data_IF_357195422244
#
_entry.id   IF_357195422244
#
_cell.length_a   1.000
_cell.length_b   1.000
_cell.length_c   1.000
_cell.angle_alpha   90.00
_cell.angle_beta   90.00
_cell.angle_gamma   90.00
#
_symmetry.space_group_name_H-M   'P 1'
#
loop_
_entity.id
_entity.type
_entity.pdbx_description
1 polymer ?
#
# COMPACT_ATOMS: atom_id res chain seq x y z
N UNK A 1 9.17 -8.37 41.25
CA UNK A 1 10.51 -7.43 40.44
C UNK A 1 11.28 -8.27 39.22
N UNK A 2 11.42 -9.58 39.38
CA UNK A 2 12.06 -10.28 38.68
C UNK A 2 11.51 -10.60 36.98
N UNK A 3 10.86 -10.99 36.65
CA UNK A 3 10.24 -10.51 35.92
C UNK A 3 10.06 -10.31 34.50
N UNK A 4 10.08 -8.78 34.92
CA UNK A 4 10.88 -7.64 34.29
C UNK A 4 11.91 -7.48 33.67
N UNK A 5 13.04 -7.96 34.23
CA UNK A 5 14.21 -7.96 34.24
C UNK A 5 14.71 -9.12 33.05
N UNK A 6 13.90 -10.21 32.92
CA UNK A 6 14.10 -11.48 32.30
C UNK A 6 13.44 -10.92 30.88
N UNK A 7 12.39 -10.73 31.29
CA UNK A 7 12.04 -10.04 29.88
C UNK A 7 13.19 -8.79 28.85
N UNK A 8 13.37 -7.73 29.90
CA UNK A 8 14.57 -7.07 29.09
C UNK A 8 15.70 -7.49 28.19
N UNK A 9 16.41 -8.65 29.41
CA UNK A 9 17.10 -9.55 28.82
C UNK A 9 16.78 -10.30 27.57
N UNK A 10 15.87 -10.72 27.35
CA UNK A 10 15.27 -11.36 25.83
C UNK A 10 15.08 -10.41 24.91
N UNK A 11 14.96 -9.26 25.05
CA UNK A 11 14.53 -8.32 24.66
C UNK A 11 15.83 -8.03 23.86
N UNK A 12 16.94 -7.88 24.76
CA UNK A 12 18.53 -7.97 24.60
C UNK A 12 19.15 -8.84 23.36
N UNK A 13 18.74 -9.41 23.69
CA UNK A 13 19.19 -11.09 23.37
C UNK A 13 19.07 -11.16 21.55
N UNK A 14 17.51 -10.91 21.39
CA UNK A 14 16.65 -10.75 20.10
C UNK A 14 17.54 -9.90 19.37
N UNK A 15 17.39 -8.43 19.86
CA UNK A 15 18.39 -7.12 19.48
C UNK A 15 19.35 -7.51 19.29
N UNK A 16 20.70 -8.50 19.91
CA UNK A 16 21.97 -8.38 19.66
C UNK A 16 22.15 -9.42 18.21
N UNK A 17 21.13 -10.01 17.86
CA UNK A 17 21.36 -10.82 16.76
C UNK A 17 20.98 -9.96 15.43
N UNK A 18 20.65 -8.97 15.40
CA UNK A 18 20.27 -7.62 14.50
C UNK A 18 21.31 -6.56 14.99
N UNK A 19 22.69 -7.20 14.32
CA UNK A 19 23.22 -5.83 14.24
C UNK A 19 22.79 -4.48 13.41
N UNK A 20 23.56 -3.23 14.10
CA UNK A 20 22.94 -2.00 13.37
C UNK A 20 23.34 -2.10 11.79
N UNK A 21 22.63 -2.51 11.15
CA UNK A 21 22.38 -2.51 9.71
C UNK A 21 23.18 -0.97 9.35
N UNK A 22 24.65 -0.57 8.62
CA UNK A 22 24.58 0.89 8.37
C UNK A 22 23.36 0.98 7.89
N UNK A 23 22.84 1.93 7.59
CA UNK A 23 21.68 2.91 7.01
C UNK A 23 21.96 2.48 5.81
N UNK A 24 23.23 2.67 5.01
CA UNK A 24 23.47 1.90 3.56
C UNK A 24 22.83 0.51 3.32
N UNK A 25 22.78 -0.51 4.16
CA UNK A 25 22.69 -1.52 4.09
C UNK A 25 20.76 -1.81 3.54
N UNK A 26 20.12 -0.91 4.59
CA UNK A 26 18.72 -1.14 4.21
C UNK A 26 18.16 -0.21 2.69
N UNK A 27 19.13 0.96 2.35
CA UNK A 27 18.84 1.35 0.74
C UNK A 27 19.60 0.94 -0.09
N UNK A 28 20.16 -0.07 0.09
CA UNK A 28 20.93 -1.37 -0.88
C UNK A 28 19.84 -1.74 -0.75
N UNK A 29 19.23 -2.66 0.07
CA UNK A 29 18.60 -3.63 -0.06
C UNK A 29 17.23 -3.35 -0.29
N UNK A 30 16.37 -1.82 -0.61
CA UNK A 30 15.52 -1.94 -1.37
C UNK A 30 15.96 -1.31 -2.48
N UNK A 31 16.81 -1.19 -2.91
CA UNK A 31 17.04 -0.65 -4.51
C UNK A 31 17.39 -1.43 -5.00
N UNK A 32 17.75 -2.75 -4.43
CA UNK A 32 17.80 -4.13 -5.28
C UNK A 32 16.49 -4.77 -5.52
N UNK A 33 15.76 -4.17 -4.71
CA UNK A 33 14.18 -5.06 -4.83
C UNK A 33 13.74 -4.24 -5.30
N UNK A 34 14.05 -2.93 -5.87
CA UNK A 34 13.07 -2.33 -6.73
C UNK A 34 13.43 -2.12 -8.21
N UNK A 35 14.82 -2.78 -8.62
CA UNK A 35 15.95 -3.07 -10.04
C UNK A 35 14.89 -4.43 -10.46
N UNK A 36 14.77 -4.99 -9.36
CA UNK A 36 13.76 -6.33 -9.91
C UNK A 36 12.44 -6.41 -10.17
N UNK A 37 11.70 -5.93 -10.33
CA UNK A 37 10.61 -5.22 -10.24
C UNK A 37 10.48 -3.80 -10.79
N UNK A 38 10.77 -3.76 -12.63
CA UNK A 38 10.89 -3.11 -13.11
C UNK A 38 9.76 -2.40 -12.82
N UNK A 39 9.65 -0.55 -12.63
CA UNK A 39 8.60 0.47 -13.17
C UNK A 39 7.54 0.24 -13.86
N UNK A 40 8.49 0.17 -15.55
CA UNK A 40 7.94 -0.22 -16.61
C UNK A 40 6.73 -1.48 -16.30
N UNK A 41 6.74 -2.22 -15.67
CA UNK A 41 6.14 -3.52 -15.56
C UNK A 41 5.19 -3.10 -14.66
N UNK A 42 5.35 -2.48 -14.16
CA UNK A 42 3.71 -2.06 -12.85
C UNK A 42 3.10 -1.33 -13.65
N UNK A 43 3.56 -0.02 -14.28
CA UNK A 43 2.57 0.80 -15.12
C UNK A 43 2.05 0.44 -16.03
N UNK A 44 2.46 -1.33 -16.42
CA UNK A 44 1.62 -1.40 -17.87
C UNK A 44 0.60 -2.23 -17.63
N UNK A 45 0.89 -3.24 -16.36
CA UNK A 45 0.01 -3.74 -15.89
C UNK A 45 -1.35 -2.63 -15.00
N UNK A 46 -0.79 -1.65 -14.66
CA UNK A 46 -1.74 -0.56 -13.95
C UNK A 46 -2.99 0.21 -15.22
N UNK A 47 -2.17 0.13 -16.38
CA UNK A 47 -2.13 0.81 -17.31
C UNK A 47 -3.44 -0.31 -18.62
N UNK A 48 -2.88 -1.37 -18.37
CA UNK A 48 -4.19 -2.70 -19.12
C UNK A 48 -4.91 -2.90 -18.35
N UNK A 49 -5.01 -2.87 -16.42
CA UNK A 49 -6.17 -2.81 -15.81
C UNK A 49 -7.16 -1.51 -16.02
N UNK A 50 -6.56 -0.03 -16.16
CA UNK A 50 -7.55 0.62 -16.58
C UNK A 50 -8.26 0.71 -17.80
N UNK A 51 -7.36 0.36 -18.56
CA UNK A 51 -8.10 0.63 -20.42
C UNK A 51 -8.93 -0.70 -20.45
N UNK A 52 -9.25 -1.68 -19.64
CA UNK A 52 -10.73 -3.40 -19.62
C UNK A 52 -11.23 -2.55 -18.49
N UNK A 53 -11.23 -1.54 -17.86
CA UNK A 53 -12.06 -1.29 -16.32
C UNK A 53 -12.44 0.46 -17.38
N UNK A 54 -12.52 0.83 -18.42
CA UNK A 54 -13.06 2.20 -19.00
C UNK A 54 -14.31 2.01 -18.47
N UNK A 55 -15.14 2.56 -17.48
CA UNK A 55 -16.39 2.07 -17.12
C UNK A 55 -16.97 3.86 -17.43
N UNK A 56 -17.60 4.63 -18.10
CA UNK A 56 -18.25 5.19 -18.68
C UNK A 56 -18.90 5.98 -17.27
N UNK A 57 -19.04 7.18 -17.72
CA UNK A 57 -19.69 8.44 -16.81
C UNK A 57 -21.12 8.09 -16.34
N UNK A 58 -21.56 7.68 -15.55
CA UNK A 58 -23.10 6.91 -14.73
C UNK A 58 -24.10 8.28 -14.63
N UNK A 59 -23.07 8.96 -14.51
CA UNK A 59 -24.15 10.44 -14.20
C UNK A 59 -23.68 11.02 -12.70
N UNK A 60 -24.64 12.06 -11.91
CA UNK A 60 -24.38 12.35 -10.85
C UNK A 60 -25.06 11.67 -9.85
N UNK A 61 -24.43 12.14 -8.55
CA UNK A 61 -24.96 10.66 -7.25
C UNK A 61 -26.24 11.75 -6.69
N UNK A 62 -27.66 10.85 -7.12
CA UNK A 62 -28.67 11.47 -6.48
C UNK A 62 -28.62 12.26 -5.07
N UNK A 63 -27.61 12.03 -4.19
CA UNK A 63 -27.95 12.40 -2.88
C UNK A 63 -26.77 13.70 -2.58
N UNK A 64 -25.47 13.47 -3.55
CA UNK A 64 -24.55 14.67 -3.06
C UNK A 64 -24.11 15.24 -4.27
N UNK A 65 -24.49 14.84 -5.51
CA UNK A 65 -24.39 15.90 -7.04
C UNK A 65 -22.87 15.01 -7.56
N UNK A 66 -22.12 14.10 -7.08
CA UNK A 66 -20.99 13.87 -7.16
C UNK A 66 -20.94 13.57 -8.50
N UNK A 67 -19.69 13.37 -9.50
CA UNK A 67 -20.03 12.46 -10.67
C UNK A 67 -19.73 11.05 -9.94
N UNK A 68 -20.28 10.07 -10.97
CA UNK A 68 -20.68 8.65 -10.56
C UNK A 68 -20.19 8.00 -11.41
N UNK A 69 -19.27 6.75 -11.53
CA UNK A 69 -19.07 6.01 -12.95
C UNK A 69 -20.69 4.78 -12.94
N UNK A 70 -20.89 4.52 -14.06
CA UNK A 70 -21.79 3.17 -13.99
C UNK A 70 -21.76 1.96 -13.49
N UNK A 71 -20.57 1.60 -13.34
CA UNK A 71 -19.98 0.76 -12.24
C UNK A 71 -20.06 1.04 -10.98
N UNK A 72 -20.47 1.92 -10.60
CA UNK A 72 -19.72 2.58 -8.92
C UNK A 72 -21.40 2.06 -8.41
N UNK A 73 -20.73 0.97 -7.06
CA UNK A 73 -21.97 0.56 -5.73
C UNK A 73 -22.12 1.21 -5.36
N UNK A 74 -21.43 2.72 -5.35
CA UNK A 74 -21.86 3.66 -4.11
C UNK A 74 -20.66 5.06 -4.70
N UNK A 75 -21.21 6.05 -4.13
CA UNK A 75 -20.97 7.06 -4.47
C UNK A 75 -19.46 7.64 -3.58
N UNK A 76 -18.31 7.79 -3.92
CA UNK A 76 -16.91 7.53 -3.64
C UNK A 76 -16.85 8.89 -2.73
N UNK A 77 -17.93 9.96 -3.00
CA UNK A 77 -17.86 11.52 -1.62
C UNK A 77 -18.68 11.08 -0.78
N UNK A 78 -19.97 10.55 -0.71
CA UNK A 78 -20.98 10.61 0.54
C UNK A 78 -20.59 9.06 0.64
N UNK A 79 -20.58 7.89 0.35
CA UNK A 79 -20.94 7.03 0.58
C UNK A 79 -22.28 5.98 0.16
N UNK A 80 -22.96 6.94 -0.03
CA UNK A 80 -24.74 6.42 -0.34
C UNK A 80 -24.47 5.75 -1.52
N UNK A 81 -25.52 4.61 -1.68
CA UNK A 81 -25.43 3.56 -2.98
C UNK A 81 -25.60 4.83 -4.21
N UNK A 82 -25.80 4.69 -5.19
CA UNK A 82 -25.23 5.41 -6.18
C UNK A 82 -26.62 5.18 -7.41
#
# INVERSE_FOLDING_TARGET
>A
MQKGADAMRQIDEFNAGGAPMPEDGLEDAIAARRADTSEDDLESLIAARRSKRKAKSGGFCPNCGHPVLGNDKFCTNCGKRT
#
